data_IF_947044367299
#
_entry.id   IF_947044367299
#
_cell.length_a   1.000
_cell.length_b   1.000
_cell.length_c   1.000
_cell.angle_alpha   90.00
_cell.angle_beta   90.00
_cell.angle_gamma   90.00
#
_symmetry.space_group_name_H-M   'P 1'
#
loop_
_entity.id
_entity.type
_entity.pdbx_description
1 polymer ?
#
# COMPACT_ATOMS: atom_id res chain seq x y z
N UNK A 1 -0.73 -6.31 6.17
CA UNK A 1 -2.14 -7.05 7.41
C UNK A 1 -2.25 -8.22 6.47
N UNK A 2 -2.38 -9.33 6.57
CA UNK A 2 -3.12 -10.15 5.88
C UNK A 2 -4.98 -10.45 6.23
N UNK A 3 -5.63 -10.82 5.28
CA UNK A 3 -6.95 -10.49 5.28
C UNK A 3 -7.49 -12.01 4.63
N UNK A 4 -8.08 -12.65 5.65
CA UNK A 4 -9.21 -13.56 5.19
C UNK A 4 -10.42 -13.77 5.18
N UNK A 5 -10.96 -13.78 4.29
CA UNK A 5 -12.74 -14.08 4.35
C UNK A 5 -12.89 -15.73 4.39
N UNK A 6 -13.96 -15.43 5.23
CA UNK A 6 -14.59 -16.94 5.20
C UNK A 6 -16.09 -17.39 5.42
N UNK A 7 -16.21 -18.49 4.52
CA UNK A 7 -17.48 -19.07 4.73
C UNK A 7 -18.19 -19.15 5.70
N UNK A 8 -19.87 -19.11 5.30
CA UNK A 8 -20.49 -19.86 6.33
C UNK A 8 -20.09 -20.83 7.16
N UNK A 9 -19.21 -22.07 6.58
CA UNK A 9 -18.95 -23.23 7.25
C UNK A 9 -17.32 -22.91 7.80
N UNK A 10 -17.18 -22.16 7.96
CA UNK A 10 -15.85 -21.30 8.64
C UNK A 10 -14.42 -21.64 7.65
N UNK A 11 -14.61 -22.02 6.67
CA UNK A 11 -13.14 -22.52 5.93
C UNK A 11 -12.54 -20.97 5.17
N UNK A 12 -11.42 -20.66 5.33
CA UNK A 12 -10.92 -19.70 4.63
C UNK A 12 -10.76 -19.39 3.32
N UNK A 13 -10.82 -18.39 2.90
CA UNK A 13 -11.15 -17.77 1.22
C UNK A 13 -9.56 -16.98 1.51
N UNK A 14 -8.50 -17.58 0.65
CA UNK A 14 -7.42 -16.94 -0.19
C UNK A 14 -7.74 -15.41 -0.33
N UNK A 15 -6.99 -14.69 -0.35
CA UNK A 15 -7.44 -13.03 -0.78
C UNK A 15 -7.68 -12.75 -2.68
N UNK A 16 -6.45 -13.75 -2.89
CA UNK A 16 -6.66 -14.07 -4.77
C UNK A 16 -7.49 -14.63 -5.23
N UNK A 17 -8.83 -15.36 -4.42
CA UNK A 17 -10.25 -15.50 -4.60
C UNK A 17 -10.85 -14.54 -4.49
N UNK A 18 -11.41 -14.14 -3.66
CA UNK A 18 -12.01 -13.21 -3.20
C UNK A 18 -12.17 -11.54 -3.78
N UNK A 19 -10.89 -10.94 -3.62
CA UNK A 19 -10.53 -9.60 -4.00
C UNK A 19 -11.26 -9.42 -5.50
N UNK A 20 -10.86 -10.29 -6.79
CA UNK A 20 -11.21 -10.25 -7.93
C UNK A 20 -12.66 -10.04 -7.87
N UNK A 21 -13.26 -11.11 -7.19
CA UNK A 21 -14.66 -10.77 -7.43
C UNK A 21 -15.40 -9.99 -6.77
N UNK A 22 -14.89 -9.52 -5.47
CA UNK A 22 -15.24 -7.54 -4.90
C UNK A 22 -15.11 -6.60 -5.86
N UNK A 23 -14.09 -6.39 -6.90
CA UNK A 23 -14.13 -5.78 -7.44
C UNK A 23 -14.75 -5.39 -8.92
N UNK A 24 -15.28 -6.92 -9.37
CA UNK A 24 -16.13 -7.39 -10.56
C UNK A 24 -17.63 -6.65 -9.68
N UNK A 25 -18.13 -7.42 -8.73
CA UNK A 25 -18.80 -6.60 -8.01
C UNK A 25 -19.35 -5.52 -7.28
N UNK A 26 -18.38 -4.81 -7.64
CA UNK A 26 -18.69 -3.07 -7.17
C UNK A 26 -18.47 -3.31 -5.23
N UNK A 27 -17.89 -4.07 -4.64
CA UNK A 27 -18.01 -4.05 -3.48
C UNK A 27 -16.62 -3.70 -2.85
N UNK A 28 -16.04 -3.80 -3.38
CA UNK A 28 -14.15 -3.28 -3.31
C UNK A 28 -13.56 -2.63 -2.58
N UNK A 29 -14.53 -0.90 -2.69
CA UNK A 29 -14.48 0.01 -1.64
C UNK A 29 -15.08 -0.49 -0.50
N UNK A 30 -16.32 -1.09 -0.21
CA UNK A 30 -16.44 -1.14 1.26
C UNK A 30 -16.07 -2.15 2.05
N UNK A 31 -15.24 -3.48 1.54
CA UNK A 31 -14.67 -4.07 1.82
C UNK A 31 -13.07 -3.59 2.35
N UNK A 32 -12.58 -2.33 1.24
CA UNK A 32 -11.35 -1.78 1.93
C UNK A 32 -12.08 -1.28 3.08
N UNK A 33 -13.02 -0.06 2.89
CA UNK A 33 -13.16 0.67 4.25
C UNK A 33 -13.80 -0.93 5.78
N UNK A 34 -14.17 -1.36 5.22
CA UNK A 34 -14.50 -2.25 6.80
C UNK A 34 -13.01 -2.54 7.14
N UNK A 35 -12.20 -3.44 6.13
CA UNK A 35 -10.73 -4.26 6.57
C UNK A 35 -10.00 -2.82 7.02
N UNK A 36 -9.94 -1.82 6.46
CA UNK A 36 -9.11 -0.68 7.16
C UNK A 36 -10.08 0.22 8.81
N UNK A 37 -10.93 -0.14 8.66
CA UNK A 37 -11.39 0.32 10.08
C UNK A 37 -11.27 -0.88 11.10
N UNK A 38 -11.14 -2.50 10.84
CA UNK A 38 -11.10 -3.28 11.70
C UNK A 38 -9.30 -3.00 11.92
N UNK A 39 -8.48 -2.90 10.89
CA UNK A 39 -6.63 -2.82 11.10
C UNK A 39 -6.17 -1.79 12.19
N UNK A 40 -7.01 -0.31 11.84
CA UNK A 40 -6.88 0.26 12.72
C UNK A 40 -7.33 0.05 14.57
N UNK A 41 -8.34 -0.13 14.17
CA UNK A 41 -8.77 -0.68 15.75
C UNK A 41 -8.10 -1.46 16.35
N UNK A 42 -7.33 -2.87 15.36
CA UNK A 42 -6.37 -3.93 16.17
C UNK A 42 -5.08 -2.99 16.55
N UNK A 43 -4.80 -2.17 15.58
CA UNK A 43 -3.47 -1.34 15.98
C UNK A 43 -3.77 -0.32 17.58
N UNK A 44 -4.87 -0.04 18.05
CA UNK A 44 -5.39 0.74 19.02
C UNK A 44 -5.15 -0.44 19.90
N UNK A 45 -5.71 -1.24 19.83
CA UNK A 45 -5.75 -2.13 21.06
C UNK A 45 -4.70 -2.90 20.89
N UNK A 46 -3.30 -3.09 20.59
CA UNK A 46 -1.96 -3.26 20.44
C UNK A 46 -1.40 -2.48 21.59
N UNK A 47 -1.23 -0.71 20.66
CA UNK A 47 -1.11 0.20 21.91
C UNK A 47 -1.62 0.22 22.68
N UNK A 48 -2.63 -0.20 23.52
CA UNK A 48 -3.41 0.04 24.46
C UNK A 48 -2.68 -0.81 25.75
N UNK A 49 -2.22 -2.06 24.98
CA UNK A 49 -1.85 -3.26 25.79
C UNK A 49 -0.25 -2.99 26.31
N UNK A 50 0.35 -2.05 25.87
CA UNK A 50 1.66 -1.07 25.73
C UNK A 50 2.86 -2.08 24.80
N UNK A 51 2.27 -2.78 24.11
CA UNK A 51 2.48 -3.27 22.78
C UNK A 51 2.66 -2.21 21.52
N UNK A 52 3.94 -2.53 20.78
CA UNK A 52 4.59 -1.38 19.93
C UNK A 52 4.59 -2.80 18.30
N UNK A 53 3.13 -2.81 17.64
CA UNK A 53 2.98 -3.77 16.51
C UNK A 53 4.02 -2.89 15.29
N UNK A 54 4.64 -1.93 15.77
CA UNK A 54 5.39 -1.22 14.44
C UNK A 54 4.32 -0.41 13.63
N UNK A 55 4.32 -0.70 11.99
CA UNK A 55 3.87 0.31 11.04
C UNK A 55 2.77 -0.84 10.48
N UNK A 56 1.91 -0.41 10.00
CA UNK A 56 0.15 -0.94 9.25
C UNK A 56 0.54 -0.36 8.18
N UNK A 57 0.97 -1.66 7.07
CA UNK A 57 0.95 -1.39 5.77
C UNK A 57 -0.55 -1.75 5.34
N UNK A 58 -0.67 -0.61 4.36
CA UNK A 58 -2.41 -1.42 3.28
C UNK A 58 -2.22 -0.72 1.89
N UNK A 59 -2.82 -1.65 1.30
CA UNK A 59 -2.95 -1.41 0.08
C UNK A 59 -4.12 -0.57 -0.46
N UNK A 60 -3.78 0.77 -1.12
CA UNK A 60 -4.68 1.38 -1.31
C UNK A 60 -4.63 1.22 -2.63
N UNK A 61 -6.25 1.20 -3.33
CA UNK A 61 -6.63 1.31 -4.72
C UNK A 61 -6.53 2.56 -5.41
N UNK A 62 -6.30 2.44 -7.09
CA UNK A 62 -6.46 3.48 -7.72
C UNK A 62 -7.66 4.51 -7.60
N UNK A 63 -9.17 3.57 -7.41
CA UNK A 63 -10.33 4.29 -7.12
C UNK A 63 -10.75 4.88 -5.59
N UNK A 64 -9.77 4.40 -4.74
CA UNK A 64 -9.84 5.23 -3.24
C UNK A 64 -8.68 6.29 -3.25
N UNK A 65 -7.81 6.45 -4.12
CA UNK A 65 -6.68 7.53 -4.42
C UNK A 65 -7.32 8.60 -5.55
N UNK A 66 -8.38 8.21 -5.76
CA UNK A 66 -8.87 9.27 -7.13
C UNK A 66 -9.96 9.96 -6.24
N UNK A 67 -10.43 9.72 -5.04
CA UNK A 67 -11.50 10.38 -4.53
C UNK A 67 -10.54 11.93 -3.66
N UNK A 68 -10.78 13.12 -3.60
CA UNK A 68 -10.30 13.97 -3.37
C UNK A 68 -10.69 13.72 -1.47
N UNK A 69 -11.58 13.22 -0.98
CA UNK A 69 -11.75 13.54 0.19
C UNK A 69 -10.86 12.36 0.85
N UNK A 70 -10.29 11.21 0.02
CA UNK A 70 -9.39 10.09 1.23
C UNK A 70 -8.49 10.37 1.99
N UNK A 71 -7.63 11.69 1.88
CA UNK A 71 -6.99 11.49 2.90
C UNK A 71 -7.11 12.22 4.32
N UNK A 72 -8.39 12.96 3.97
CA UNK A 72 -8.77 13.51 4.96
C UNK A 72 -9.82 12.55 6.06
N UNK A 73 -10.67 11.20 5.16
CA UNK A 73 -11.13 10.22 5.53
C UNK A 73 -9.65 9.45 6.36
N UNK A 74 -8.86 9.22 6.02
CA UNK A 74 -7.61 8.50 6.38
C UNK A 74 -7.20 9.26 7.70
N UNK A 75 -7.41 10.60 7.58
CA UNK A 75 -6.71 11.33 9.04
C UNK A 75 -7.90 11.32 9.83
N UNK A 76 -8.83 11.24 9.82
CA UNK A 76 -9.93 11.41 10.98
C UNK A 76 -10.41 9.63 11.25
N UNK A 77 -9.82 8.91 10.72
CA UNK A 77 -10.14 7.43 11.00
C UNK A 77 -8.90 7.14 11.80
N UNK A 78 -7.60 7.52 11.47
CA UNK A 78 -6.51 7.44 12.37
C UNK A 78 -6.69 8.74 13.90
N UNK A 79 -7.19 9.42 13.70
CA UNK A 79 -7.58 10.48 14.99
C UNK A 79 -8.50 9.67 15.96
N UNK A 80 -9.95 9.33 15.41
CA UNK A 80 -10.03 8.24 16.00
C UNK A 80 -9.99 7.08 17.08
N UNK A 81 -8.83 6.44 16.36
CA UNK A 81 -8.13 5.21 17.24
C UNK A 81 -7.19 5.72 17.30
N UNK A 82 -6.88 7.41 18.03
CA UNK A 82 -5.20 7.91 18.90
C UNK A 82 -4.46 7.15 18.06
N UNK A 83 -4.00 6.82 16.75
CA UNK A 83 -3.35 6.27 16.24
C UNK A 83 -2.27 7.92 15.29
N UNK A 84 -0.80 7.17 15.62
CA UNK A 84 0.01 8.12 14.80
C UNK A 84 0.40 8.18 13.24
N UNK A 85 -0.30 9.14 12.29
CA UNK A 85 0.11 9.31 11.14
C UNK A 85 1.12 7.98 10.80
N UNK A 86 2.09 8.34 11.34
CA UNK A 86 3.39 7.45 11.01
C UNK A 86 3.39 6.09 11.57
N UNK A 87 2.70 5.60 12.26
CA UNK A 87 1.79 4.73 12.23
C UNK A 87 1.78 3.42 11.18
N UNK A 88 1.08 4.38 9.90
CA UNK A 88 0.25 4.13 8.69
C UNK A 88 1.16 3.60 7.41
N UNK A 89 1.53 2.83 6.97
CA UNK A 89 2.10 3.00 5.39
C UNK A 89 0.87 2.67 4.25
N UNK A 90 1.08 3.79 3.63
CA UNK A 90 0.14 3.43 2.12
C UNK A 90 0.77 2.32 0.98
N UNK A 91 0.44 1.45 0.92
CA UNK A 91 1.16 0.40 -0.19
C UNK A 91 0.22 0.78 -1.64
N UNK A 92 1.38 1.23 -3.09
CA UNK A 92 0.72 1.61 -4.17
C UNK A 92 1.37 1.15 -5.27
N UNK A 93 0.53 0.49 -6.06
CA UNK A 93 1.31 -0.22 -7.19
C UNK A 93 1.79 0.60 -8.43
N UNK A 94 3.02 0.45 -8.77
CA UNK A 94 3.52 1.38 -9.86
C UNK A 94 2.07 1.60 -11.05
N UNK A 95 1.55 0.38 -11.38
CA UNK A 95 0.54 0.71 -12.19
C UNK A 95 -0.47 1.85 -11.97
N UNK A 96 -0.87 2.17 -10.81
CA UNK A 96 -1.52 2.52 -10.39
C UNK A 96 -0.97 4.28 -10.35
N UNK A 97 0.18 4.63 -9.88
CA UNK A 97 0.37 5.77 -9.91
C UNK A 97 0.77 6.47 -11.48
N UNK A 98 1.15 5.29 -12.34
CA UNK A 98 1.57 5.81 -13.29
C UNK A 98 0.34 6.03 -15.02
N UNK A 99 -1.07 5.33 -14.00
CA UNK A 99 -2.01 5.41 -15.01
C UNK A 99 -2.62 6.50 -15.66
N UNK A 100 -4.01 6.31 -16.38
CA UNK A 100 -4.55 7.94 -16.98
C UNK A 100 -4.93 8.96 -15.23
N UNK A 101 -5.10 8.50 -14.23
CA UNK A 101 -5.25 9.66 -13.29
C UNK A 101 -3.87 10.12 -12.44
N UNK A 102 -3.01 10.09 -12.83
CA UNK A 102 -1.50 9.90 -12.19
C UNK A 102 -1.59 11.45 -11.80
N UNK A 103 -2.10 12.70 -11.94
CA UNK A 103 -2.10 13.82 -11.69
C UNK A 103 -3.06 14.04 -10.72
N UNK A 104 -4.49 13.60 -10.26
CA UNK A 104 -5.40 13.61 -9.25
C UNK A 104 -4.87 12.52 -8.07
N UNK A 105 -4.31 11.12 -8.47
CA UNK A 105 -3.43 10.25 -7.59
C UNK A 105 -2.03 11.23 -7.02
N UNK A 106 -1.56 11.62 -7.74
CA UNK A 106 -0.43 12.65 -7.25
C UNK A 106 -0.43 13.41 -5.94
N UNK A 107 -1.90 14.44 -6.46
CA UNK A 107 -2.42 15.46 -5.17
C UNK A 107 -2.85 14.44 -3.81
N UNK A 108 -3.40 13.16 -3.69
CA UNK A 108 -3.99 12.82 -2.60
C UNK A 108 -2.89 12.30 -2.04
N UNK A 109 -1.80 11.64 -2.72
CA UNK A 109 -0.68 11.34 -1.94
C UNK A 109 0.72 11.85 -1.48
N UNK A 110 -0.04 13.09 -2.05
CA UNK A 110 1.06 14.32 -1.24
C UNK A 110 0.31 14.77 -0.21
N UNK A 111 -1.27 14.95 -0.16
CA UNK A 111 -1.91 15.37 1.38
C UNK A 111 -1.83 13.98 2.14
N UNK A 112 -1.84 13.03 1.85
CA UNK A 112 -1.49 12.14 2.54
C UNK A 112 -0.05 11.80 3.15
N UNK A 113 0.98 12.02 2.68
CA UNK A 113 2.27 12.71 2.92
C UNK A 113 2.26 13.71 4.30
N UNK A 114 1.63 14.82 3.65
CA UNK A 114 1.47 16.02 4.34
C UNK A 114 0.83 15.60 5.86
N UNK A 115 0.22 14.53 6.13
CA UNK A 115 -0.42 14.07 6.73
C UNK A 115 0.50 13.24 7.72
N UNK A 116 1.56 13.15 7.28
CA UNK A 116 2.47 12.23 8.06
C UNK A 116 2.62 10.81 7.98
N UNK A 117 1.65 10.51 6.80
CA UNK A 117 1.56 8.88 6.41
C UNK A 117 2.95 8.32 5.65
N UNK A 118 3.39 7.17 5.94
CA UNK A 118 4.27 6.92 4.91
C UNK A 118 3.75 6.13 3.64
N UNK A 119 4.62 6.51 2.29
CA UNK A 119 3.95 5.96 0.97
C UNK A 119 4.96 4.91 0.66
N UNK A 120 5.08 3.57 0.29
CA UNK A 120 5.68 2.63 -0.44
C UNK A 120 5.02 2.30 -1.72
N UNK A 121 6.11 2.38 -2.64
CA UNK A 121 5.41 1.89 -4.18
C UNK A 121 5.61 0.47 -3.98
N UNK A 122 4.67 -0.45 -4.39
CA UNK A 122 4.65 -1.94 -4.20
C UNK A 122 4.83 -2.60 -6.11
N UNK A 123 4.99 -3.78 -5.72
CA UNK A 123 5.44 -4.87 -7.29
C UNK A 123 6.19 -3.58 -8.30
N UNK A 124 7.22 -3.08 -7.39
CA UNK A 124 8.31 -2.71 -8.31
C UNK A 124 9.07 -3.12 -9.16
N UNK A 125 9.28 -2.42 -10.22
CA UNK A 125 9.88 -3.03 -11.54
C UNK A 125 9.24 -3.84 -12.52
N UNK A 126 7.85 -4.23 -12.62
CA UNK A 126 6.99 -4.98 -13.22
C UNK A 126 5.95 -3.89 -14.44
N UNK A 127 6.78 -2.67 -14.45
CA UNK A 127 5.82 -1.85 -14.39
C UNK A 127 6.49 -0.40 -15.76
N UNK A 128 6.27 1.06 -16.01
CA UNK A 128 6.66 1.48 -16.90
C UNK A 128 7.13 2.65 -16.04
N UNK A 129 7.82 2.53 -15.09
CA UNK A 129 8.37 3.89 -13.88
C UNK A 129 8.83 4.68 -14.59
N UNK A 130 8.80 5.54 -14.82
CA UNK A 130 9.55 6.78 -15.26
C UNK A 130 10.09 7.48 -14.03
N UNK A 131 11.48 7.30 -13.99
CA UNK A 131 12.01 8.34 -12.93
C UNK A 131 11.74 9.47 -12.50
N UNK A 132 11.65 10.20 -13.31
CA UNK A 132 10.71 11.32 -13.31
C UNK A 132 9.99 11.70 -12.33
N UNK A 133 9.02 10.99 -12.64
CA UNK A 133 7.95 10.46 -11.81
C UNK A 133 7.96 10.29 -10.24
N UNK A 134 8.42 8.95 -10.23
CA UNK A 134 9.37 8.58 -8.81
C UNK A 134 9.73 9.93 -8.06
N UNK A 135 10.73 10.65 -8.22
CA UNK A 135 10.86 11.58 -7.89
C UNK A 135 10.20 12.70 -6.93
N UNK A 136 8.76 12.85 -8.06
CA UNK A 136 7.86 13.76 -7.84
C UNK A 136 6.86 13.04 -6.47
N UNK A 137 6.65 11.86 -6.38
CA UNK A 137 5.42 11.18 -5.94
C UNK A 137 6.21 11.35 -4.05
N UNK A 138 7.35 11.63 -3.70
CA UNK A 138 7.51 11.78 -2.17
C UNK A 138 7.22 10.45 -1.49
N UNK A 139 7.79 9.30 -2.56
CA UNK A 139 7.49 7.89 -1.49
C UNK A 139 8.33 7.33 -0.61
N UNK A 140 8.36 6.29 0.57
CA UNK A 140 9.07 6.58 1.52
C UNK A 140 10.33 5.43 1.05
N UNK A 141 9.86 4.13 0.70
CA UNK A 141 9.83 2.88 0.05
C UNK A 141 10.23 2.65 -1.48
N UNK A 142 10.78 1.38 -1.79
CA UNK A 142 10.35 0.77 -2.81
C UNK A 142 9.68 -0.55 -2.22
N UNK A 143 9.17 -1.52 -2.94
CA UNK A 143 9.21 -2.99 -2.64
C UNK A 143 9.33 -3.52 -3.96
N UNK A 144 10.22 -4.21 -4.13
CA UNK A 144 10.44 -5.12 -5.23
C UNK A 144 9.77 -6.33 -5.51
N UNK A 145 9.10 -6.47 -6.36
CA UNK A 145 8.26 -7.24 -6.78
C UNK A 145 8.60 -8.93 -6.54
N UNK A 146 8.20 -9.83 -6.16
CA UNK A 146 8.81 -11.06 -5.60
C UNK A 146 8.85 -12.22 -7.02
N UNK A 147 8.35 -11.51 -8.38
CA UNK A 147 8.29 -12.26 -9.87
C UNK A 147 10.10 -12.00 -9.55
N UNK A 148 10.90 -11.11 -9.22
CA UNK A 148 12.48 -10.40 -9.23
C UNK A 148 13.10 -11.60 -8.34
N UNK A 149 12.61 -11.42 -7.01
CA UNK A 149 13.39 -11.99 -5.46
C UNK A 149 13.15 -13.71 -5.79
N UNK A 150 12.04 -14.33 -6.08
CA UNK A 150 11.99 -15.37 -6.20
C UNK A 150 13.13 -16.10 -6.46
N UNK A 151 13.79 -15.96 -7.40
CA UNK A 151 15.22 -16.69 -8.12
C UNK A 151 16.25 -15.94 -8.34
N UNK A 152 16.40 -14.49 -7.50
CA UNK A 152 17.67 -13.85 -7.73
C UNK A 152 18.82 -14.57 -7.39
N UNK A 153 18.89 -15.32 -6.41
CA UNK A 153 20.40 -16.57 -6.14
C UNK A 153 20.17 -17.52 -7.44
N UNK A 154 19.56 -17.82 -8.42
CA UNK A 154 19.81 -18.98 -9.25
C UNK A 154 20.08 -18.00 -10.66
N UNK A 155 19.02 -17.00 -10.92
CA UNK A 155 18.75 -16.67 -12.51
C UNK A 155 19.77 -14.79 -12.00
N UNK A 156 20.79 -14.35 -13.11
CA UNK A 156 21.65 -13.95 -13.16
C UNK A 156 21.03 -12.30 -13.33
N UNK A 157 19.46 -12.48 -14.29
CA UNK A 157 19.28 -11.30 -15.09
C UNK A 157 18.17 -10.83 -13.71
N UNK A 158 17.50 -11.53 -12.78
CA UNK A 158 16.73 -11.18 -11.77
C UNK A 158 17.47 -10.95 -10.75
N UNK A 159 18.79 -11.22 -10.39
CA UNK A 159 19.44 -10.68 -9.21
C UNK A 159 19.99 -9.14 -10.00
N UNK A 160 20.59 -9.05 -11.09
CA UNK A 160 20.60 -7.84 -11.76
C UNK A 160 19.69 -6.70 -11.73
N UNK A 161 18.51 -7.22 -12.06
CA UNK A 161 17.65 -6.05 -11.73
C UNK A 161 17.11 -6.17 -10.19
N UNK A 162 17.27 -6.63 -9.41
CA UNK A 162 17.36 -6.46 -7.81
C UNK A 162 18.37 -5.60 -7.64
N UNK A 163 19.79 -5.81 -8.05
CA UNK A 163 20.69 -4.67 -7.97
C UNK A 163 20.17 -3.46 -7.95
N UNK A 164 19.94 -3.00 -9.41
CA UNK A 164 19.39 -1.88 -9.81
C UNK A 164 18.56 -1.22 -9.07
N UNK A 165 17.55 -2.11 -8.55
CA UNK A 165 16.34 -1.59 -7.83
C UNK A 165 16.99 -1.19 -6.71
N UNK A 166 17.86 -1.57 -5.92
CA UNK A 166 18.50 -1.26 -4.54
C UNK A 166 19.21 0.06 -5.00
N UNK A 167 20.26 -0.15 -5.83
CA UNK A 167 20.84 0.94 -6.42
C UNK A 167 20.49 1.99 -6.08
N UNK A 168 19.52 2.31 -6.88
CA UNK A 168 18.31 3.17 -6.88
C UNK A 168 18.11 3.81 -6.15
N UNK A 169 16.76 2.73 -5.42
CA UNK A 169 16.69 3.40 -4.09
C UNK A 169 17.92 4.32 -3.24
N UNK A 170 18.73 3.46 -2.84
CA UNK A 170 19.54 4.22 -2.44
C UNK A 170 20.08 5.86 -2.59
N UNK A 171 20.31 5.70 -4.19
CA UNK A 171 20.59 7.14 -4.76
C UNK A 171 19.54 7.94 -4.37
N UNK A 172 18.09 7.91 -4.35
CA UNK A 172 17.32 8.64 -3.70
C UNK A 172 17.24 8.94 -2.40
N UNK A 173 17.61 7.92 -1.33
CA UNK A 173 17.36 8.31 -0.37
C UNK A 173 16.06 7.37 0.12
N UNK A 174 16.00 6.25 -0.73
CA UNK A 174 14.99 5.49 -0.03
C UNK A 174 15.06 4.31 0.61
#
# INVERSE_FOLDING_TARGET
>A
AIICCATHAGAAIPPAEFIPLAEETGLAMALGEVLFAKALARMSQLHSLGLDPGRLSVNVSAQQLRDPGFAQTVGDALSRHGLSPQSLEIEVTENVIFGRWADAIATTLRELHRLGTRIALDDFGTGYASLIHLRRLQVHRLKIDKSFTADCTTNADDAAIVRTIISLAQSLGL
#
